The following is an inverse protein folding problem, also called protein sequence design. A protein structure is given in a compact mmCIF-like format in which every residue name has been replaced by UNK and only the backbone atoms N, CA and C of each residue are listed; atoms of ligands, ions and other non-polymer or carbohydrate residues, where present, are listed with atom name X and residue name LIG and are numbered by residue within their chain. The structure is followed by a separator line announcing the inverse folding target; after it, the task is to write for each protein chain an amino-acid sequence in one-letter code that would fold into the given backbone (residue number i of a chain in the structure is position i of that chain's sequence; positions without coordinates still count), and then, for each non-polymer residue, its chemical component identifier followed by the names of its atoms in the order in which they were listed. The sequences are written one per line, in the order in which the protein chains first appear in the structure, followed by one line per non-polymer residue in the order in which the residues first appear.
data_IF_925952261128
#
_entry.id   IF_925952261128
#
_cell.length_a   1.000
_cell.length_b   1.000
_cell.length_c   1.000
_cell.angle_alpha   90.00
_cell.angle_beta   90.00
_cell.angle_gamma   90.00
#
_symmetry.space_group_name_H-M   'P 1'
#
loop_
_entity.id
_entity.type
_entity.pdbx_description
1 polymer ?
#
# COMPACT_ATOMS: atom_id res chain seq x y z
N UNK A 1 -12.21 -0.35 -21.50
CA UNK A 1 -11.63 -0.10 -22.90
C UNK A 1 -10.15 -0.54 -22.52
N UNK A 2 -9.77 -1.53 -23.46
CA UNK A 2 -8.21 -2.17 -22.92
C UNK A 2 -7.29 -1.17 -23.98
N UNK A 3 -6.61 -0.45 -23.26
CA UNK A 3 -5.94 0.91 -23.81
C UNK A 3 -4.62 0.18 -23.93
N UNK A 4 -4.06 -0.01 -25.50
CA UNK A 4 -2.64 -0.36 -25.93
C UNK A 4 -1.61 1.16 -25.19
N UNK A 5 -0.81 0.76 -24.31
CA UNK A 5 0.71 1.48 -24.36
C UNK A 5 1.82 0.92 -25.36
N UNK A 6 2.49 1.83 -25.88
CA UNK A 6 3.58 1.85 -26.97
C UNK A 6 4.12 2.99 -25.98
N UNK A 7 5.90 2.61 -25.75
CA UNK A 7 7.20 3.44 -25.68
C UNK A 7 8.61 3.06 -26.61
N UNK A 8 8.77 4.33 -27.15
CA UNK A 8 9.91 3.99 -28.08
C UNK A 8 10.99 5.43 -27.60
N UNK A 9 12.51 5.06 -27.35
CA UNK A 9 13.07 3.84 -27.68
C UNK A 9 13.08 2.95 -26.04
N UNK A 10 12.96 2.37 -26.14
CA UNK A 10 12.60 1.02 -24.92
C UNK A 10 13.86 0.69 -24.42
N UNK A 11 15.00 1.18 -24.63
CA UNK A 11 16.52 0.92 -24.00
C UNK A 11 16.67 -0.43 -23.17
N UNK A 12 16.59 -1.39 -24.48
CA UNK A 12 17.04 -2.46 -24.38
C UNK A 12 17.97 -2.72 -25.82
N UNK A 13 18.93 -3.95 -25.41
CA UNK A 13 19.86 -4.26 -26.43
C UNK A 13 19.25 -5.68 -26.94
N UNK A 14 19.19 -5.90 -25.62
CA UNK A 14 18.58 -7.66 -25.92
C UNK A 14 17.41 -7.84 -26.09
N UNK A 15 16.63 -8.04 -27.20
CA UNK A 15 14.91 -8.57 -26.84
C UNK A 15 14.63 -9.50 -25.62
N UNK A 16 15.12 -10.51 -25.35
CA UNK A 16 14.95 -11.03 -23.98
C UNK A 16 14.64 -10.17 -22.59
N UNK A 17 15.55 -9.14 -22.92
CA UNK A 17 15.23 -7.86 -21.60
C UNK A 17 14.11 -7.14 -22.27
N UNK A 18 14.16 -6.99 -23.15
CA UNK A 18 13.17 -5.96 -23.75
C UNK A 18 11.12 -6.74 -23.09
N UNK A 19 11.39 -8.23 -23.35
CA UNK A 19 9.98 -8.65 -22.74
C UNK A 19 10.25 -8.48 -21.10
N UNK A 20 11.17 -8.57 -20.69
CA UNK A 20 10.95 -8.78 -19.35
C UNK A 20 10.71 -6.97 -18.97
N UNK A 21 11.35 -6.20 -19.83
CA UNK A 21 10.88 -4.96 -19.21
C UNK A 21 9.52 -4.34 -19.83
N UNK A 22 8.70 -4.78 -20.12
CA UNK A 22 7.51 -4.52 -21.00
C UNK A 22 6.37 -5.44 -20.19
N UNK A 23 6.98 -6.67 -19.83
CA UNK A 23 6.22 -7.21 -18.61
C UNK A 23 6.20 -6.55 -17.24
N UNK A 24 7.50 -6.05 -16.42
CA UNK A 24 7.40 -5.50 -15.29
C UNK A 24 6.66 -4.05 -15.30
N UNK A 25 6.51 -3.17 -16.42
CA UNK A 25 5.60 -2.16 -16.65
C UNK A 25 4.10 -2.51 -17.36
N UNK A 26 3.67 -3.57 -17.47
CA UNK A 26 2.28 -4.30 -17.52
C UNK A 26 2.62 -4.37 -15.66
N UNK A 27 2.85 -5.01 -15.17
CA UNK A 27 2.63 -5.15 -14.01
C UNK A 27 2.40 -4.11 -13.14
N UNK A 28 3.57 -3.21 -13.48
CA UNK A 28 3.25 -1.64 -12.22
C UNK A 28 2.16 -1.05 -12.57
N UNK A 29 1.39 -0.93 -13.83
CA UNK A 29 0.33 -0.80 -14.03
C UNK A 29 -0.65 -1.31 -13.39
N UNK A 30 -0.83 -2.91 -13.28
CA UNK A 30 -2.37 -3.70 -13.07
C UNK A 30 -1.96 -3.15 -11.39
N UNK A 31 -0.44 -3.48 -10.77
CA UNK A 31 -0.68 -3.10 -9.00
C UNK A 31 -1.18 -1.73 -9.08
N UNK A 32 -0.72 -0.98 -9.91
CA UNK A 32 -1.16 0.49 -9.13
C UNK A 32 -2.84 0.50 -9.56
N UNK A 33 -3.40 -0.39 -10.30
CA UNK A 33 -4.96 0.22 -10.67
C UNK A 33 -5.63 -0.87 -9.65
N UNK A 34 -4.79 -1.87 -8.84
CA UNK A 34 -6.06 -2.89 -7.59
C UNK A 34 -5.20 -2.80 -6.63
N UNK A 35 -4.56 -1.28 -6.15
CA UNK A 35 -4.28 -1.04 -4.38
C UNK A 35 -5.38 -0.77 -4.20
N UNK A 36 -5.53 -0.99 -2.44
CA UNK A 36 -6.37 -0.82 -1.91
C UNK A 36 -5.98 0.03 -0.61
N UNK A 37 -6.86 1.65 -0.47
CA UNK A 37 -6.60 2.46 0.80
C UNK A 37 -7.41 1.99 2.37
N UNK A 38 -6.50 1.60 3.03
CA UNK A 38 -7.02 0.95 4.87
C UNK A 38 -6.65 1.95 6.12
N UNK A 39 -7.47 1.68 6.83
CA UNK A 39 -6.69 2.13 8.06
C UNK A 39 -6.94 1.06 9.36
N UNK A 40 -6.21 1.20 10.12
CA UNK A 40 -6.26 0.11 11.73
C UNK A 40 -5.37 0.67 12.81
N UNK A 41 -5.64 0.58 13.90
CA UNK A 41 -5.01 0.42 15.11
C UNK A 41 -3.73 -0.15 15.44
N UNK A 42 -3.69 -0.77 14.41
CA UNK A 42 -2.66 -2.33 14.73
C UNK A 42 -1.22 -2.07 14.72
N UNK A 43 -0.25 -1.33 15.63
CA UNK A 43 0.84 -0.94 15.46
C UNK A 43 1.89 -2.03 15.17
N UNK A 44 1.40 -3.32 14.66
CA UNK A 44 2.54 -4.21 14.43
C UNK A 44 2.84 -4.37 12.99
N UNK A 45 2.13 -3.41 12.12
CA UNK A 45 1.92 -3.71 10.83
C UNK A 45 2.67 -2.83 10.05
N UNK A 46 4.00 -3.50 9.18
CA UNK A 46 4.81 -3.05 8.57
C UNK A 46 4.66 -3.48 6.80
N UNK A 47 5.50 -2.55 6.16
CA UNK A 47 5.46 -3.12 4.69
C UNK A 47 6.20 -4.12 4.38
N UNK A 48 5.76 -4.85 3.28
CA UNK A 48 6.27 -5.79 2.81
C UNK A 48 5.48 -7.21 3.14
N UNK A 49 4.83 -6.92 4.19
CA UNK A 49 4.20 -8.41 5.06
C UNK A 49 2.90 -8.58 4.05
N UNK A 50 2.40 -9.46 4.19
CA UNK A 50 1.16 -9.52 3.71
C UNK A 50 -0.12 -9.97 5.36
N UNK A 51 -1.12 -9.60 4.55
CA UNK A 51 -2.44 -9.31 5.49
C UNK A 51 -3.56 -9.79 4.38
N UNK A 52 -4.84 -10.36 5.16
CA UNK A 52 -5.97 -11.02 4.54
C UNK A 52 -7.14 -9.65 5.25
N UNK A 53 -8.08 -9.14 4.19
CA UNK A 53 -9.36 -8.55 4.19
C UNK A 53 -10.07 -9.73 4.56
N UNK A 54 -10.82 -9.91 5.13
CA UNK A 54 -12.25 -10.37 5.08
C UNK A 54 -13.63 -9.31 5.51
N UNK A 55 -14.48 -10.65 5.24
CA UNK A 55 -15.77 -9.73 6.11
C UNK A 55 -16.39 -8.32 5.14
N UNK A 56 -15.41 -8.13 4.48
CA UNK A 56 -16.20 -6.71 3.58
C UNK A 56 -17.05 -6.85 2.44
N UNK A 57 -18.16 -5.93 2.80
CA UNK A 57 -19.26 -6.18 1.93
C UNK A 57 -18.80 -6.27 0.02
N UNK A 58 -18.28 -5.76 -0.40
CA UNK A 58 -17.76 -6.30 -2.16
C UNK A 58 -17.08 -7.72 -1.40
N UNK A 59 -16.96 -8.26 -2.53
CA UNK A 59 -16.38 -9.54 -1.76
C UNK A 59 -15.43 -9.76 -2.79
N UNK A 60 -15.03 -9.30 -3.75
CA UNK A 60 -13.78 -8.79 -4.98
C UNK A 60 -12.51 -8.04 -3.74
N UNK A 61 -12.83 -7.66 -2.41
CA UNK A 61 -11.83 -6.96 -1.96
C UNK A 61 -11.64 -8.21 -0.69
N UNK A 62 -12.30 -9.32 -0.42
CA UNK A 62 -11.93 -9.84 0.41
C UNK A 62 -11.12 -11.27 -0.10
N UNK A 63 -9.42 -10.76 0.09
CA UNK A 63 -8.47 -11.99 -0.44
C UNK A 63 -7.08 -11.29 -0.10
N UNK A 64 -5.94 -12.18 0.33
CA UNK A 64 -4.77 -12.00 0.32
C UNK A 64 -4.41 -9.85 0.02
N UNK A 65 -3.03 -9.45 0.73
CA UNK A 65 -2.59 -8.22 0.00
C UNK A 65 -1.48 -8.54 0.43
N UNK A 66 -0.23 -7.47 -0.33
CA UNK A 66 1.00 -7.49 -0.16
C UNK A 66 0.70 -5.59 0.76
N UNK A 67 1.07 -5.44 1.94
CA UNK A 67 1.38 -3.76 2.15
C UNK A 67 2.41 -3.45 1.05
N UNK A 68 2.11 -2.47 0.93
CA UNK A 68 3.30 -1.70 0.44
C UNK A 68 4.02 -0.12 1.24
N UNK A 69 2.87 0.19 1.36
CA UNK A 69 3.56 1.46 2.28
C UNK A 69 2.39 1.36 3.92
N UNK A 70 3.14 2.03 4.70
CA UNK A 70 1.97 1.85 5.98
C UNK A 70 2.57 3.54 6.88
N UNK A 71 1.74 4.49 6.99
CA UNK A 71 2.10 5.36 7.77
C UNK A 71 1.73 5.22 9.32
N UNK A 72 2.53 5.44 10.40
CA UNK A 72 2.13 5.31 11.61
C UNK A 72 1.80 6.69 11.93
N UNK A 73 0.56 6.91 12.68
CA UNK A 73 0.59 8.14 13.93
C UNK A 73 0.22 7.91 15.14
N UNK A 74 0.90 8.65 16.18
CA UNK A 74 0.58 8.68 17.39
C UNK A 74 0.25 10.26 18.08
N UNK A 75 -0.89 9.84 18.84
CA UNK A 75 -0.55 11.32 19.63
C UNK A 75 -0.23 11.11 21.65
N UNK A 76 0.40 11.36 22.01
CA UNK A 76 0.68 11.07 23.26
C UNK A 76 0.48 12.91 24.32
N UNK A 77 -0.83 13.36 24.74
CA UNK A 77 -1.11 14.42 24.97
C UNK A 77 -0.65 14.78 26.36
N UNK A 78 -0.11 13.37 27.07
CA UNK A 78 0.34 13.85 28.52
C UNK A 78 2.57 13.50 28.63
N UNK A 79 2.45 13.75 27.77
CA UNK A 79 4.31 14.28 27.20
C UNK A 79 5.04 14.63 27.85
N UNK A 80 4.37 15.86 28.34
CA UNK A 80 4.95 16.99 29.07
C UNK A 80 4.08 16.97 30.41
N UNK A 81 5.14 16.85 31.66
CA UNK A 81 4.63 17.09 33.17
C UNK A 81 4.13 18.32 33.65
N UNK A 82 3.64 19.58 32.47
CA UNK A 82 2.44 20.69 32.67
C UNK A 82 1.46 20.39 31.88
N UNK A 83 1.27 19.26 31.12
CA UNK A 83 -0.09 19.39 30.40
C UNK A 83 -0.89 18.10 30.60
N UNK A 84 -1.49 17.68 31.92
CA UNK A 84 -2.67 16.94 32.17
C UNK A 84 -3.32 17.40 32.13
N UNK A 85 -3.88 16.90 30.82
CA UNK A 85 -5.32 17.61 29.79
C UNK A 85 -6.18 16.34 29.83
N UNK A 86 -5.70 15.21 30.59
CA UNK A 86 -6.44 14.32 31.17
C UNK A 86 -7.14 13.57 29.63
N UNK A 87 -6.63 13.61 28.43
CA UNK A 87 -6.76 13.41 27.11
C UNK A 87 -5.76 12.01 26.81
N UNK A 88 -6.65 11.09 26.48
CA UNK A 88 -6.12 9.23 25.81
C UNK A 88 -4.75 9.40 25.14
N UNK A 89 -4.02 8.77 24.85
CA UNK A 89 -3.31 8.69 24.19
C UNK A 89 -3.76 8.07 23.44
N UNK A 90 -3.63 8.44 21.68
CA UNK A 90 -4.42 7.59 20.33
C UNK A 90 -3.12 7.08 19.34
N UNK A 91 -3.83 6.70 18.49
CA UNK A 91 -2.57 6.06 17.72
C UNK A 91 -3.55 5.36 16.55
N UNK A 92 -3.10 5.68 15.28
CA UNK A 92 -4.08 4.78 14.01
C UNK A 92 -3.09 4.84 12.91
N UNK A 93 -3.05 3.93 12.14
CA UNK A 93 -2.16 3.83 11.02
C UNK A 93 -3.43 3.90 9.51
N UNK A 94 -2.55 4.09 8.22
CA UNK A 94 -3.03 4.41 7.06
C UNK A 94 -1.89 3.95 6.16
N UNK A 95 -2.84 2.73 5.49
CA UNK A 95 -1.63 1.71 4.52
C UNK A 95 -2.34 1.27 3.60
N UNK A 96 -1.82 1.50 2.59
CA UNK A 96 -1.85 0.81 0.76
C UNK A 96 -1.41 -0.60 0.49
#
# INVERSE_FOLDING_TARGET
QDLKQFDYPGRYVDPVMGQVRTTEWMFEHIVDNQQVEASSDVMRLASGYSFNISDHPRSEINRDYIMLSVMHTGQDPQVHEDEASGMPTTYYNQFT
#
